data_IF_638112425784
#
_entry.id   IF_638112425784
#
_cell.length_a   1.000
_cell.length_b   1.000
_cell.length_c   1.000
_cell.angle_alpha   90.00
_cell.angle_beta   90.00
_cell.angle_gamma   90.00
#
_symmetry.space_group_name_H-M   'P 1'
#
loop_
_entity.id
_entity.type
_entity.pdbx_description
1 polymer ?
#
# COMPACT_ATOMS: atom_id res chain seq x y z
N UNK A 1 -15.12 49.18 -21.15
CA UNK A 1 -14.03 49.38 -21.28
C UNK A 1 -13.53 48.11 -21.00
N UNK A 2 -12.93 47.29 -22.32
CA UNK A 2 -13.05 45.53 -21.66
C UNK A 2 -12.84 45.04 -20.52
N UNK A 3 -13.28 44.00 -19.82
CA UNK A 3 -12.61 42.96 -18.85
C UNK A 3 -11.64 41.99 -19.51
N UNK A 4 -10.14 42.12 -18.95
CA UNK A 4 -9.35 40.96 -19.62
C UNK A 4 -9.29 40.44 -17.91
N UNK A 5 -9.76 38.88 -18.13
CA UNK A 5 -9.16 37.82 -17.39
C UNK A 5 -8.52 37.29 -17.48
N UNK A 6 -7.37 37.13 -16.37
CA UNK A 6 -5.92 36.69 -16.93
C UNK A 6 -6.04 34.91 -16.51
N UNK A 7 -6.44 34.41 -16.90
CA UNK A 7 -6.33 32.78 -17.32
C UNK A 7 -4.80 32.33 -16.85
N UNK A 8 -4.58 32.42 -15.68
CA UNK A 8 -2.97 31.48 -15.83
C UNK A 8 -3.61 29.89 -15.68
N UNK A 9 -3.36 29.15 -16.92
CA UNK A 9 -3.54 28.04 -17.19
C UNK A 9 -2.35 27.50 -16.32
N UNK A 10 -2.63 26.64 -15.37
CA UNK A 10 -1.67 25.78 -14.93
C UNK A 10 -2.12 24.41 -15.29
N UNK A 11 -0.56 24.60 -16.38
CA UNK A 11 -0.27 22.69 -16.90
C UNK A 11 -0.03 22.06 -15.86
N UNK A 12 -0.76 20.96 -16.07
CA UNK A 12 -0.61 20.12 -15.31
C UNK A 12 0.97 19.26 -15.35
N UNK A 13 1.80 18.54 -14.65
CA UNK A 13 2.50 18.11 -15.23
C UNK A 13 2.34 16.76 -15.53
N UNK A 14 2.82 15.85 -16.04
CA UNK A 14 2.34 14.41 -16.18
C UNK A 14 2.55 13.49 -14.89
N UNK A 15 1.61 12.93 -14.45
CA UNK A 15 1.58 12.10 -13.15
C UNK A 15 2.63 11.11 -13.41
N UNK A 16 3.62 11.30 -12.62
CA UNK A 16 4.71 9.82 -12.38
C UNK A 16 3.63 8.78 -12.56
N UNK A 17 3.81 7.46 -13.12
CA UNK A 17 3.38 6.77 -13.39
C UNK A 17 2.18 5.90 -12.34
N UNK A 18 1.74 5.65 -12.13
CA UNK A 18 0.56 4.47 -11.18
C UNK A 18 1.04 3.10 -12.11
N UNK A 19 1.04 2.73 -11.48
CA UNK A 19 1.43 1.03 -11.93
C UNK A 19 0.43 0.30 -11.76
N UNK A 20 0.02 -0.78 -12.05
CA UNK A 20 -1.26 -1.60 -11.27
C UNK A 20 -0.29 -3.24 -10.96
N UNK A 21 -1.63 -3.18 -9.96
CA UNK A 21 -0.44 -5.19 -9.31
C UNK A 21 -0.36 -6.05 -10.34
N UNK A 22 -1.48 -6.14 -10.89
CA UNK A 22 -1.32 -7.09 -11.83
C UNK A 22 -0.26 -7.35 -13.24
N UNK A 23 0.84 -6.08 -12.51
CA UNK A 23 2.26 -5.71 -13.75
C UNK A 23 3.15 -6.22 -13.00
N UNK A 24 2.89 -6.88 -11.39
CA UNK A 24 4.31 -6.76 -10.70
C UNK A 24 4.82 -7.91 -11.08
N UNK A 25 6.38 -8.15 -10.76
CA UNK A 25 6.60 -9.58 -11.02
C UNK A 25 7.33 -10.51 -9.95
N UNK A 26 7.54 -11.76 -9.74
CA UNK A 26 7.98 -12.48 -9.02
C UNK A 26 9.49 -12.51 -8.99
N UNK A 27 10.27 -12.00 -8.04
CA UNK A 27 12.14 -11.97 -8.06
C UNK A 27 12.73 -13.28 -8.72
N UNK A 28 11.49 -14.59 -8.25
CA UNK A 28 11.95 -15.93 -9.19
C UNK A 28 11.41 -16.18 -10.16
N UNK A 29 11.14 -17.76 -11.10
CA UNK A 29 10.40 -18.32 -11.59
C UNK A 29 9.52 -18.61 -10.43
N UNK A 30 9.90 -19.34 -9.29
CA UNK A 30 9.77 -20.02 -8.34
C UNK A 30 9.17 -19.39 -6.67
N UNK A 31 9.29 -17.58 -7.02
CA UNK A 31 9.13 -16.90 -5.68
C UNK A 31 7.56 -16.94 -5.43
N UNK A 32 6.93 -17.19 -4.21
CA UNK A 32 5.72 -17.04 -3.68
C UNK A 32 5.20 -15.27 -3.75
N UNK A 33 6.41 -14.47 -3.49
CA UNK A 33 5.89 -12.90 -3.32
C UNK A 33 6.33 -12.08 -4.42
N UNK A 34 5.54 -11.15 -4.41
CA UNK A 34 5.49 -10.10 -5.24
C UNK A 34 6.18 -8.64 -4.85
N UNK A 35 7.44 -8.34 -5.23
CA UNK A 35 8.32 -7.67 -4.46
C UNK A 35 7.43 -6.03 -4.43
N UNK A 36 7.38 -5.29 -3.55
CA UNK A 36 6.94 -4.33 -3.54
C UNK A 36 8.04 -3.10 -3.00
N UNK A 37 8.17 -1.82 -3.55
CA UNK A 37 8.91 -0.87 -3.55
C UNK A 37 8.35 0.34 -3.12
N UNK A 38 9.01 1.01 -2.48
CA UNK A 38 8.65 2.84 -1.84
C UNK A 38 8.84 3.03 -3.19
N UNK A 39 7.74 4.32 -3.19
CA UNK A 39 7.71 5.27 -4.36
C UNK A 39 8.30 6.44 -4.54
N UNK A 40 8.80 6.61 -2.64
CA UNK A 40 9.65 8.22 -2.36
C UNK A 40 10.56 7.50 -1.53
N UNK A 41 11.78 8.56 -0.95
CA UNK A 41 12.34 8.61 0.00
C UNK A 41 12.04 8.74 1.35
N UNK A 42 11.69 8.30 2.45
CA UNK A 42 11.08 8.40 3.81
C UNK A 42 11.84 8.20 4.79
N UNK A 43 12.10 8.95 5.77
CA UNK A 43 12.52 9.13 7.00
C UNK A 43 11.22 8.82 8.24
N UNK A 44 11.20 7.75 8.65
CA UNK A 44 10.50 7.70 9.83
C UNK A 44 11.13 7.81 11.19
N UNK A 45 10.71 8.92 11.93
CA UNK A 45 11.21 9.74 12.90
C UNK A 45 10.51 9.49 14.42
N UNK A 46 9.94 8.71 14.27
CA UNK A 46 9.12 7.85 15.46
C UNK A 46 8.92 6.08 15.62
N UNK A 47 8.75 5.85 16.74
CA UNK A 47 8.19 4.70 16.84
C UNK A 47 6.63 4.14 16.31
N UNK A 48 6.09 5.24 15.67
CA UNK A 48 4.89 5.24 15.26
C UNK A 48 4.63 4.31 13.68
N UNK A 49 3.48 3.89 13.34
CA UNK A 49 2.88 3.52 11.89
C UNK A 49 3.30 4.06 11.33
N UNK A 50 3.75 4.15 10.11
CA UNK A 50 3.73 4.98 8.90
C UNK A 50 3.47 4.41 7.46
N UNK A 51 2.43 4.89 7.21
CA UNK A 51 2.03 4.37 5.28
C UNK A 51 2.93 4.97 4.69
N UNK A 52 3.97 3.85 3.62
CA UNK A 52 4.42 4.39 2.53
C UNK A 52 3.86 4.09 1.36
N UNK A 53 4.09 5.22 0.15
CA UNK A 53 3.64 4.54 -0.75
C UNK A 53 4.01 3.49 -1.79
N UNK A 54 3.46 3.25 -2.68
CA UNK A 54 4.10 1.99 -3.77
C UNK A 54 3.80 2.68 -5.22
N UNK A 55 2.90 3.57 -4.96
CA UNK A 55 2.35 3.88 -6.87
C UNK A 55 1.49 2.57 -7.36
N UNK A 56 1.49 1.35 -6.26
CA UNK A 56 0.61 0.83 -7.16
C UNK A 56 -0.42 0.31 -7.00
N UNK A 57 -1.38 0.44 -7.46
CA UNK A 57 -3.21 0.84 -7.21
C UNK A 57 -3.41 -1.10 -7.71
N UNK A 58 -4.37 -1.30 -7.26
CA UNK A 58 -5.60 -2.60 -7.57
C UNK A 58 -5.86 -1.96 -9.12
N UNK A 59 -6.78 -2.91 -8.96
CA UNK A 59 -7.22 -4.60 -8.81
C UNK A 59 -6.37 -5.40 -8.68
N UNK A 60 -6.23 -6.32 -7.94
CA UNK A 60 -5.59 -7.68 -8.08
C UNK A 60 -5.73 -8.35 -9.55
N UNK A 61 -4.24 -9.58 -9.81
CA UNK A 61 -4.94 -10.67 -10.51
C UNK A 61 -5.97 -10.98 -10.60
N UNK A 62 -7.45 -11.58 -11.56
CA UNK A 62 -8.55 -12.28 -11.29
C UNK A 62 -8.77 -13.32 -10.20
N UNK A 63 -9.90 -13.53 -9.53
CA UNK A 63 -9.66 -14.39 -9.15
C UNK A 63 -8.09 -15.08 -7.62
N UNK A 64 -7.63 -13.54 -6.88
CA UNK A 64 -7.10 -13.61 -5.87
C UNK A 64 -7.17 -12.55 -5.06
N UNK A 65 -7.00 -12.96 -4.25
CA UNK A 65 -7.24 -11.66 -3.09
C UNK A 65 -5.26 -11.46 -2.60
N UNK A 66 -4.77 -10.85 -1.41
CA UNK A 66 -3.34 -10.71 -1.29
C UNK A 66 -3.13 -10.47 -0.13
N UNK A 67 -1.97 -10.87 0.60
CA UNK A 67 -1.49 -10.96 1.91
C UNK A 67 0.00 -10.15 1.85
N UNK A 68 -0.09 -8.98 2.01
CA UNK A 68 0.96 -7.60 2.17
C UNK A 68 1.74 -7.98 3.61
N UNK A 69 3.10 -8.69 3.27
CA UNK A 69 3.91 -8.93 4.09
C UNK A 69 5.41 -8.10 4.29
N UNK A 70 5.94 -8.04 5.17
CA UNK A 70 7.37 -7.97 5.26
C UNK A 70 8.51 -9.03 4.50
N UNK A 71 9.30 -8.65 3.77
CA UNK A 71 10.55 -9.04 3.20
C UNK A 71 11.36 -9.64 4.60
N UNK A 72 11.88 -10.64 4.45
CA UNK A 72 13.00 -11.14 5.44
C UNK A 72 14.28 -10.52 5.50
N UNK A 73 14.59 -9.89 4.43
CA UNK A 73 15.56 -8.48 4.20
C UNK A 73 14.83 -7.67 5.18
N UNK A 74 14.47 -7.20 5.36
CA UNK A 74 13.57 -5.96 5.51
C UNK A 74 13.77 -5.98 7.02
N UNK A 75 12.79 -7.13 7.43
CA UNK A 75 13.05 -7.47 8.81
C UNK A 75 14.07 -7.38 9.78
N UNK A 76 15.11 -8.51 9.05
CA UNK A 76 16.17 -8.34 9.25
C UNK A 76 17.23 -6.71 9.80
N UNK A 77 17.11 -6.08 8.88
CA UNK A 77 17.73 -4.56 9.29
C UNK A 77 16.78 -3.93 10.05
N UNK A 78 16.08 -4.53 10.44
CA UNK A 78 15.44 -3.73 12.32
C UNK A 78 14.22 -2.19 11.44
N UNK A 79 13.28 -3.10 10.07
CA UNK A 79 12.28 -2.16 9.58
C UNK A 79 10.84 -3.11 9.76
N UNK A 80 10.23 -3.11 9.85
CA UNK A 80 9.15 -4.03 10.19
C UNK A 80 8.01 -3.50 9.48
N UNK A 81 7.40 -4.61 8.46
CA UNK A 81 6.32 -4.21 7.81
C UNK A 81 5.16 -5.15 8.57
N UNK A 82 4.35 -4.17 9.13
CA UNK A 82 2.50 -4.75 9.74
C UNK A 82 2.24 -5.33 8.42
N UNK A 83 1.50 -6.48 8.83
CA UNK A 83 0.36 -7.62 7.97
C UNK A 83 -0.60 -6.52 7.03
N UNK A 84 -1.11 -6.85 6.19
CA UNK A 84 -2.41 -6.28 5.57
C UNK A 84 -2.52 -7.46 4.25
N UNK A 85 -4.51 -6.92 4.55
CA UNK A 85 -5.07 -7.87 3.38
C UNK A 85 -5.31 -6.79 2.60
N UNK A 86 -5.00 -7.36 1.13
CA UNK A 86 -5.21 -6.34 0.45
C UNK A 86 -6.81 -7.01 -0.90
N UNK A 87 -7.76 -6.88 -0.69
CA UNK A 87 -9.21 -7.72 -1.09
C UNK A 87 -8.82 -7.63 -2.79
N UNK A 88 -9.57 -8.18 -3.56
CA UNK A 88 -9.15 -8.90 -5.19
C UNK A 88 -10.05 -7.44 -5.85
N UNK A 89 -11.25 -6.83 -5.38
CA UNK A 89 -11.54 -5.57 -6.16
C UNK A 89 -11.36 -4.10 -5.34
N UNK A 90 -10.47 -4.39 -4.80
CA UNK A 90 -9.63 -2.72 -4.51
C UNK A 90 -9.04 -2.07 -5.22
N UNK A 91 -9.60 -1.17 -5.85
CA UNK A 91 -9.10 0.09 -6.86
C UNK A 91 -7.84 1.28 -6.05
N UNK A 92 -7.84 1.23 -4.97
CA UNK A 92 -6.90 1.71 -4.20
C UNK A 92 -5.24 1.42 -4.43
N UNK A 93 -4.45 2.63 -4.02
CA UNK A 93 -3.09 2.43 -3.50
C UNK A 93 -3.09 1.62 -2.70
N UNK A 94 -1.70 0.20 -2.87
CA UNK A 94 -1.40 -0.42 -1.72
C UNK A 94 -0.60 0.57 -1.16
N UNK A 95 -0.49 0.84 0.13
CA UNK A 95 0.07 1.07 1.05
C UNK A 95 1.20 0.21 1.51
N UNK A 96 2.20 0.56 2.12
CA UNK A 96 3.43 -0.44 2.70
C UNK A 96 3.06 0.36 4.70
N UNK A 97 2.42 -0.85 5.32
CA UNK A 97 2.85 -0.22 6.86
C UNK A 97 3.57 -0.29 7.49
N UNK A 98 4.45 0.13 7.76
CA UNK A 98 6.16 0.25 8.43
C UNK A 98 6.14 0.87 9.66
N UNK A 99 7.07 -0.11 10.27
CA UNK A 99 7.19 0.42 11.83
C UNK A 99 8.79 0.22 12.37
N UNK A 100 9.38 0.57 12.65
CA UNK A 100 10.59 0.55 13.51
C UNK A 100 11.21 1.06 15.35
N UNK A 101 11.49 -0.04 15.90
CA UNK A 101 11.55 0.44 16.98
C UNK A 101 13.12 1.49 17.38
N UNK A 102 13.92 1.46 15.99
CA UNK A 102 15.35 2.15 15.89
C UNK A 102 14.88 3.24 15.18
N UNK A 103 14.02 4.93 15.45
CA UNK A 103 14.31 5.75 14.83
C UNK A 103 15.86 6.44 15.38
N UNK A 104 16.14 7.33 13.85
CA UNK A 104 15.48 7.61 12.29
C UNK A 104 16.07 6.16 11.69
N UNK A 105 15.11 5.84 10.79
CA UNK A 105 15.28 4.74 10.01
C UNK A 105 14.48 5.80 8.23
N UNK A 106 15.90 5.52 7.59
CA UNK A 106 15.80 5.84 6.46
C UNK A 106 15.49 4.91 5.33
N UNK A 107 14.44 5.50 4.58
CA UNK A 107 14.28 3.77 3.54
C UNK A 107 14.49 4.87 2.22
N UNK A 108 15.05 4.51 1.22
CA UNK A 108 15.33 4.98 -0.31
C UNK A 108 14.45 5.29 -0.94
N UNK A 109 13.89 5.79 -2.29
CA UNK A 109 13.23 5.16 -3.04
C UNK A 109 13.27 4.11 -3.85
N UNK A 110 12.15 3.08 -4.53
CA UNK A 110 12.70 2.40 -5.28
C UNK A 110 13.39 0.77 -4.52
N UNK A 111 13.07 1.38 -2.71
CA UNK A 111 13.44 -0.04 -2.22
C UNK A 111 12.39 -1.15 -1.89
N UNK A 112 12.32 -2.09 -2.43
CA UNK A 112 11.56 -3.16 -2.00
C UNK A 112 11.48 -3.70 -1.06
N UNK A 113 10.68 -3.27 -0.02
CA UNK A 113 10.74 -3.54 1.31
C UNK A 113 9.19 -4.49 1.84
N UNK A 114 8.38 -4.86 0.74
CA UNK A 114 7.33 -5.49 1.14
C UNK A 114 7.09 -6.03 -0.18
N UNK A 115 6.20 -7.20 0.19
CA UNK A 115 6.17 -8.26 -0.83
C UNK A 115 4.53 -8.97 -0.82
N UNK A 116 3.72 -8.77 -1.98
CA UNK A 116 2.69 -9.52 -2.09
C UNK A 116 2.32 -10.79 -2.16
N UNK A 117 1.60 -11.79 -1.20
CA UNK A 117 1.56 -13.23 -1.16
C UNK A 117 0.39 -13.60 -2.68
N UNK A 118 -0.42 -13.97 -3.38
CA UNK A 118 -1.18 -13.96 -3.55
C UNK A 118 -2.29 -15.18 -3.19
N UNK A 119 -3.20 -14.91 -2.74
CA UNK A 119 -3.92 -16.22 -2.07
C UNK A 119 -5.25 -16.87 -3.44
N UNK A 120 -5.77 -17.38 -3.89
CA UNK A 120 -6.54 -17.74 -5.05
C UNK A 120 -7.56 -17.82 -4.24
N UNK A 121 -9.04 -16.60 -4.37
CA UNK A 121 -10.23 -17.13 -3.59
C UNK A 121 -10.59 -18.55 -4.74
N UNK A 122 -11.61 -19.09 -3.74
CA UNK A 122 -11.70 -20.45 -4.10
C UNK A 122 -13.29 -20.17 -5.09
N UNK A 123 -13.45 -21.00 -6.04
CA UNK A 123 -14.42 -21.32 -6.51
C UNK A 123 -15.70 -20.58 -6.48
N UNK A 124 -16.25 -20.15 -7.47
CA UNK A 124 -17.86 -19.58 -8.03
C UNK A 124 -19.42 -20.31 -6.38
N UNK A 125 -18.62 -19.33 -5.85
CA UNK A 125 -20.58 -19.24 -4.65
C UNK A 125 -20.81 -18.08 -5.18
N UNK A 126 -22.15 -17.45 -5.09
CA UNK A 126 -22.85 -16.72 -5.36
C UNK A 126 -22.30 -15.50 -4.34
N UNK A 127 -21.33 -14.49 -4.87
CA UNK A 127 -21.14 -13.18 -4.22
C UNK A 127 -22.17 -12.54 -3.98
N UNK A 128 -22.93 -12.21 -2.68
CA UNK A 128 -23.91 -11.65 -2.49
C UNK A 128 -23.98 -10.10 -3.45
N UNK A 129 -24.78 -10.04 -4.27
CA UNK A 129 -24.85 -8.80 -5.57
C UNK A 129 -24.95 -7.52 -4.40
N UNK A 130 -23.65 -6.93 -4.10
CA UNK A 130 -23.97 -5.77 -3.29
C UNK A 130 -22.74 -4.61 -4.23
N UNK A 131 -23.20 -4.49 -4.81
CA UNK A 131 -22.46 -3.10 -6.03
C UNK A 131 -22.16 -1.91 -5.04
N UNK A 132 -21.10 -2.23 -3.94
CA UNK A 132 -20.30 -1.21 -3.22
C UNK A 132 -19.19 -1.02 -3.45
N UNK A 133 -18.72 -0.46 -4.81
CA UNK A 133 -17.27 -0.44 -4.79
C UNK A 133 -16.82 0.37 -3.68
N UNK A 134 -15.94 -0.59 -3.53
CA UNK A 134 -15.24 0.06 -1.79
C UNK A 134 -14.20 1.00 -2.59
N UNK A 135 -14.52 2.12 -1.57
CA UNK A 135 -13.56 3.27 -1.73
C UNK A 135 -12.59 3.09 -0.50
N UNK A 136 -11.18 3.33 -0.37
CA UNK A 136 -10.07 3.43 0.66
C UNK A 136 -9.87 1.91 1.23
N UNK A 137 -8.44 1.53 1.19
CA UNK A 137 -8.02 0.70 1.62
C UNK A 137 -7.32 1.11 3.52
N UNK A 138 -7.14 0.20 4.11
CA UNK A 138 -5.82 0.60 5.59
C UNK A 138 -7.29 0.96 6.59
N UNK A 139 -7.85 0.79 6.83
CA UNK A 139 -9.30 1.01 7.87
C UNK A 139 -10.01 2.27 7.39
N UNK A 140 -10.47 2.27 6.30
CA UNK A 140 -11.45 2.87 5.46
C UNK A 140 -12.55 2.61 5.66
N UNK A 141 -12.95 0.96 6.45
CA UNK A 141 -14.27 0.24 6.66
C UNK A 141 -14.28 0.41 8.23
N UNK A 142 -15.10 1.43 9.04
CA UNK A 142 -15.41 1.23 10.34
C UNK A 142 -14.55 1.82 11.03
N UNK A 143 -14.11 2.64 12.07
CA UNK A 143 -13.23 3.29 12.80
C UNK A 143 -13.15 2.01 14.24
N UNK A 144 -12.00 1.50 14.12
CA UNK A 144 -11.54 0.29 15.56
C UNK A 144 -11.62 1.36 16.63
N UNK A 145 -12.53 0.44 17.38
CA UNK A 145 -13.05 1.25 18.43
C UNK A 145 -12.20 0.47 19.83
N UNK A 146 -10.75 1.53 19.72
CA UNK A 146 -9.56 1.00 20.31
C UNK A 146 -9.29 1.80 21.85
N UNK A 147 -9.54 1.06 22.74
CA UNK A 147 -9.50 1.84 24.18
C UNK A 147 -7.52 1.41 24.53
N UNK A 148 -7.14 3.20 24.65
CA UNK A 148 -5.39 2.21 25.41
C UNK A 148 -5.57 3.04 26.97
N UNK A 149 -4.69 2.14 27.70
CA UNK A 149 -4.29 2.73 28.80
C UNK A 149 -2.86 2.85 28.82
N UNK A 150 -2.40 4.33 29.39
CA UNK A 150 -1.13 4.62 29.31
C UNK A 150 -0.98 4.71 31.06
N UNK A 151 0.31 4.03 31.60
CA UNK A 151 0.47 3.81 32.94
C UNK A 151 1.65 5.01 32.88
N UNK A 152 1.60 6.19 33.41
CA UNK A 152 2.65 6.80 33.63
C UNK A 152 3.85 6.25 34.81
N UNK A 153 4.63 6.07 34.40
CA UNK A 153 5.64 5.49 35.14
C UNK A 153 6.82 6.23 35.72
#
# INVERSE_FOLDING_TARGET
TRADTNTAANVSTPTEGSSRASSLRPATARSAGLDLATAHTVTLLDCSVHLLSTNISGPLPPKTQALLLGRSSTTLSGLFVLPGVVDSDSTDEIKIMAWTPFPPCTVPKGSCIAQLILIPTGTDSPVPSQPQQRRGGFGSTGNPQILWFKNDS
#
